data_IF_373298822317
#
_entry.id   IF_373298822317
#
_cell.length_a   1.000
_cell.length_b   1.000
_cell.length_c   1.000
_cell.angle_alpha   90.00
_cell.angle_beta   90.00
_cell.angle_gamma   90.00
#
_symmetry.space_group_name_H-M   'P 1'
#
loop_
_entity.id
_entity.type
_entity.pdbx_description
1 polymer ?
#
# COMPACT_ATOMS: atom_id res chain seq x y z
N UNK A 1 -21.97 16.13 -5.61
CA UNK A 1 -20.75 15.91 -6.29
C UNK A 1 -20.40 16.43 -7.56
N UNK A 2 -19.02 16.40 -7.75
CA UNK A 2 -18.30 16.50 -8.24
C UNK A 2 -18.34 15.57 -10.16
N UNK A 3 -19.09 16.15 -10.94
CA UNK A 3 -19.70 15.13 -11.99
C UNK A 3 -18.02 14.66 -12.62
N UNK A 4 -18.02 13.21 -12.41
CA UNK A 4 -17.42 12.20 -13.02
C UNK A 4 -17.02 12.70 -14.47
N UNK A 5 -16.05 13.19 -14.78
CA UNK A 5 -15.17 13.79 -15.85
C UNK A 5 -14.56 12.30 -16.76
N UNK A 6 -14.95 11.96 -17.41
CA UNK A 6 -14.82 10.45 -18.34
C UNK A 6 -12.92 11.25 -18.54
N UNK A 7 -12.22 10.43 -17.91
CA UNK A 7 -10.60 10.55 -18.61
C UNK A 7 -10.48 10.04 -19.52
N UNK A 8 -9.39 10.10 -20.44
CA UNK A 8 -9.66 9.15 -21.86
C UNK A 8 -8.27 8.43 -21.37
N UNK A 9 -7.89 6.77 -22.22
CA UNK A 9 -6.98 6.31 -22.09
C UNK A 9 -5.95 6.99 -22.32
N UNK A 10 -4.28 7.15 -21.87
CA UNK A 10 -3.32 7.08 -22.37
C UNK A 10 -3.53 7.70 -23.65
N UNK A 11 -2.69 8.31 -24.39
CA UNK A 11 -2.50 7.90 -25.90
C UNK A 11 -1.67 6.83 -26.56
N UNK A 12 -0.67 6.49 -25.30
CA UNK A 12 0.19 5.37 -25.81
C UNK A 12 -0.41 4.29 -24.94
N UNK A 13 -1.58 4.48 -24.85
CA UNK A 13 -2.78 2.74 -24.43
C UNK A 13 -2.47 1.77 -25.60
N UNK A 14 -2.11 1.61 -26.66
CA UNK A 14 -1.89 0.82 -27.73
C UNK A 14 -0.71 0.06 -27.69
N UNK A 15 0.67 1.01 -26.81
CA UNK A 15 1.98 0.11 -27.11
C UNK A 15 1.88 -0.84 -25.55
N UNK A 16 0.93 -0.73 -24.79
CA UNK A 16 0.63 -1.09 -23.49
C UNK A 16 0.90 -2.97 -23.81
N UNK A 17 1.86 -3.89 -23.36
CA UNK A 17 1.13 -5.36 -23.43
C UNK A 17 -0.44 -5.77 -22.54
N UNK A 18 -0.96 -6.88 -22.77
CA UNK A 18 -2.04 -6.97 -22.40
C UNK A 18 -2.07 -7.25 -20.82
N UNK A 19 -1.58 -6.98 -19.95
CA UNK A 19 -1.73 -7.25 -18.69
C UNK A 19 -1.79 -5.76 -18.13
N UNK A 20 -1.03 -4.70 -18.85
CA UNK A 20 -1.06 -3.41 -18.34
C UNK A 20 -2.40 -2.74 -19.11
N UNK A 21 -2.66 -3.12 -20.08
CA UNK A 21 -4.11 -2.85 -21.03
C UNK A 21 -5.07 -3.07 -19.88
N UNK A 22 -5.06 -4.52 -19.68
CA UNK A 22 -5.96 -5.16 -18.68
C UNK A 22 -6.40 -3.84 -17.32
N UNK A 23 -5.22 -3.92 -16.51
CA UNK A 23 -5.32 -3.06 -15.22
C UNK A 23 -5.36 -1.66 -15.79
N UNK A 24 -5.61 -0.89 -16.96
CA UNK A 24 -5.92 0.50 -17.35
C UNK A 24 -7.17 0.34 -17.52
N UNK A 25 -8.07 -0.94 -18.07
CA UNK A 25 -9.28 -0.88 -18.33
C UNK A 25 -10.62 -1.25 -16.84
N UNK A 26 -9.66 -1.94 -16.03
CA UNK A 26 -10.00 -2.42 -14.78
C UNK A 26 -10.34 -1.04 -13.67
N UNK A 27 -8.96 -0.16 -13.96
CA UNK A 27 -9.35 0.93 -13.24
C UNK A 27 -10.43 1.79 -13.69
N UNK A 28 -10.16 1.97 -15.39
CA UNK A 28 -11.21 3.08 -15.32
C UNK A 28 -12.51 2.51 -14.95
N UNK A 29 -12.90 1.41 -15.42
CA UNK A 29 -14.48 0.38 -15.20
C UNK A 29 -14.47 0.56 -13.62
N UNK A 30 -13.83 0.68 -12.62
CA UNK A 30 -13.93 1.20 -11.57
C UNK A 30 -14.29 2.56 -10.79
N UNK A 31 -13.89 3.48 -11.42
CA UNK A 31 -13.87 5.11 -11.78
C UNK A 31 -14.73 5.23 -12.77
N UNK A 32 -15.49 4.77 -14.12
CA UNK A 32 -17.15 5.13 -14.40
C UNK A 32 -18.38 4.54 -13.65
N UNK A 33 -17.46 3.48 -12.83
CA UNK A 33 -18.97 2.83 -11.84
C UNK A 33 -19.21 4.24 -10.53
N UNK A 34 -18.71 5.54 -10.42
CA UNK A 34 -18.52 6.39 -9.48
C UNK A 34 -17.54 6.32 -8.66
N UNK A 35 -16.65 5.78 -8.17
CA UNK A 35 -15.93 5.10 -7.07
C UNK A 35 -14.57 5.96 -7.08
N UNK A 36 -14.19 6.57 -5.63
CA UNK A 36 -13.15 7.01 -5.54
C UNK A 36 -12.25 6.76 -5.46
N UNK A 37 -10.84 6.99 -5.97
CA UNK A 37 -9.84 6.51 -5.87
C UNK A 37 -8.52 7.17 -5.52
N UNK A 38 -7.50 6.72 -4.43
CA UNK A 38 -6.77 8.00 -3.69
C UNK A 38 -4.96 6.89 -3.66
N UNK A 39 -4.29 7.43 -4.26
CA UNK A 39 -3.12 6.92 -4.56
C UNK A 39 -2.35 7.35 -3.42
N UNK A 40 -1.65 6.01 -2.69
CA UNK A 40 -0.35 6.61 -1.59
C UNK A 40 0.89 6.07 -1.95
N UNK A 41 1.86 6.68 -1.11
CA UNK A 41 3.23 6.26 -1.40
C UNK A 41 4.31 5.79 -0.01
N UNK A 42 3.56 5.77 1.31
CA UNK A 42 4.37 5.01 2.43
C UNK A 42 2.98 4.73 3.41
N UNK A 43 3.83 3.84 4.08
CA UNK A 43 2.91 3.14 4.80
C UNK A 43 2.38 4.26 6.42
N UNK A 44 3.50 5.39 6.36
CA UNK A 44 2.50 6.06 7.16
C UNK A 44 1.47 6.80 6.92
N UNK A 45 0.58 6.92 5.15
CA UNK A 45 -0.73 6.71 4.86
C UNK A 45 -1.81 6.54 6.18
N UNK A 46 -2.30 7.34 6.85
CA UNK A 46 -3.63 6.93 7.36
C UNK A 46 -4.61 6.49 6.42
N UNK A 47 -4.39 4.79 5.95
CA UNK A 47 -6.06 4.40 5.00
C UNK A 47 -7.15 4.56 5.59
N UNK A 48 -7.13 4.93 6.92
CA UNK A 48 -8.76 4.85 7.81
C UNK A 48 -9.53 6.05 7.37
N UNK A 49 -8.84 7.17 6.92
CA UNK A 49 -9.21 8.28 6.99
C UNK A 49 -9.54 8.60 5.32
N UNK A 50 -8.60 7.57 4.16
CA UNK A 50 -9.37 7.48 2.94
C UNK A 50 -10.17 6.31 3.02
N UNK A 51 -10.90 5.51 3.68
CA UNK A 51 -11.76 4.39 3.49
C UNK A 51 -12.93 5.28 4.32
N UNK A 52 -13.02 6.24 5.35
CA UNK A 52 -13.93 6.85 5.77
C UNK A 52 -14.32 8.12 4.62
N UNK A 53 -13.69 8.70 3.42
CA UNK A 53 -13.84 9.37 2.82
C UNK A 53 -14.71 8.60 1.73
N UNK A 54 -14.99 7.44 2.18
CA UNK A 54 -15.40 6.27 0.66
C UNK A 54 -14.64 6.15 -0.43
N UNK A 55 -13.52 6.30 -0.14
CA UNK A 55 -12.53 6.40 -1.26
C UNK A 55 -11.68 5.17 -0.92
N UNK A 56 -11.25 3.97 -2.28
CA UNK A 56 -9.98 3.24 -2.38
C UNK A 56 -8.74 3.85 -2.06
N UNK A 57 -7.97 3.22 -1.55
CA UNK A 57 -6.33 3.60 -1.64
C UNK A 57 -5.92 1.98 -2.73
N UNK A 58 -4.68 2.90 -2.87
CA UNK A 58 -3.86 2.42 -4.07
C UNK A 58 -2.24 2.62 -3.78
N UNK A 59 -1.49 1.30 -3.13
CA UNK A 59 0.13 2.14 -3.39
C UNK A 59 0.03 2.53 -4.85
N UNK A 60 1.52 3.19 -5.36
CA UNK A 60 1.76 3.83 -6.09
C UNK A 60 3.64 4.16 -6.13
N UNK A 61 4.32 3.16 -5.11
CA UNK A 61 5.40 2.92 -4.89
C UNK A 61 5.98 2.12 -6.74
N UNK A 62 6.56 3.02 -7.33
CA UNK A 62 7.19 2.24 -8.55
C UNK A 62 8.18 1.15 -8.69
N UNK A 63 7.93 0.07 -9.14
CA UNK A 63 8.89 -0.82 -8.57
C UNK A 63 9.85 -2.03 -9.67
N UNK A 64 9.88 -0.97 -10.93
CA UNK A 64 10.08 -1.71 -12.24
C UNK A 64 11.10 -0.63 -12.61
N UNK A 65 12.47 -0.86 -13.09
CA UNK A 65 13.03 -0.30 -14.33
C UNK A 65 13.10 0.47 -15.20
N UNK A 66 11.95 -0.02 -15.98
CA UNK A 66 11.63 0.10 -17.29
C UNK A 66 11.12 1.79 -17.45
N UNK A 67 10.88 2.64 -16.51
CA UNK A 67 10.32 3.85 -16.68
C UNK A 67 11.65 5.16 -16.37
N UNK A 68 12.67 4.49 -15.77
CA UNK A 68 13.74 5.11 -15.00
C UNK A 68 14.69 6.15 -15.99
N UNK A 69 14.66 5.58 -17.49
CA UNK A 69 15.02 6.71 -18.25
C UNK A 69 14.27 7.94 -18.54
N UNK A 70 13.12 7.63 -18.06
CA UNK A 70 11.91 8.45 -18.61
C UNK A 70 11.96 9.53 -17.52
N UNK A 71 12.28 9.12 -16.07
CA UNK A 71 12.27 10.06 -14.74
C UNK A 71 13.68 10.64 -14.76
N UNK A 72 14.55 10.11 -16.03
CA UNK A 72 15.83 10.68 -15.52
C UNK A 72 15.94 11.95 -16.37
N UNK A 73 14.65 11.95 -17.68
CA UNK A 73 14.77 13.30 -17.99
C UNK A 73 14.93 14.83 -17.33
N UNK A 74 13.87 14.89 -16.18
CA UNK A 74 13.73 15.41 -14.41
C UNK A 74 14.63 15.34 -13.62
N UNK A 75 14.92 14.09 -13.28
CA UNK A 75 15.23 13.97 -11.65
C UNK A 75 16.77 13.11 -11.83
N UNK A 76 18.09 13.93 -11.21
CA UNK A 76 19.02 13.23 -11.25
C UNK A 76 19.46 11.65 -11.31
N UNK A 77 19.79 11.31 -12.13
CA UNK A 77 21.02 10.07 -12.54
C UNK A 77 21.08 9.70 -10.84
N UNK A 78 21.87 9.99 -10.05
CA UNK A 78 22.08 8.95 -8.87
C UNK A 78 21.45 9.22 -7.96
N UNK A 79 19.38 9.64 -8.10
CA UNK A 79 18.46 9.78 -7.43
C UNK A 79 18.31 8.17 -6.78
N UNK A 80 17.56 8.09 -5.73
CA UNK A 80 16.84 6.47 -5.31
C UNK A 80 16.43 6.25 -6.24
N UNK A 81 16.45 4.35 -6.88
CA UNK A 81 15.54 4.15 -8.08
C UNK A 81 14.18 3.91 -7.83
N UNK A 82 13.75 3.86 -6.88
CA UNK A 82 12.54 4.03 -6.19
C UNK A 82 11.80 4.95 -6.65
N UNK A 83 12.46 5.98 -6.46
CA UNK A 83 11.59 7.51 -6.42
C UNK A 83 11.56 7.56 -7.95
N UNK A 84 12.95 7.73 -8.98
CA UNK A 84 13.03 7.52 -10.17
C UNK A 84 11.78 6.92 -10.93
N UNK A 85 11.56 5.41 -10.52
CA UNK A 85 10.86 4.49 -11.26
C UNK A 85 9.09 5.20 -10.79
N UNK A 86 8.68 5.60 -9.07
CA UNK A 86 7.69 6.26 -9.01
C UNK A 86 7.46 7.09 -10.22
N UNK A 87 7.89 8.63 -9.98
CA UNK A 87 7.91 9.41 -10.97
C UNK A 87 7.66 9.37 -12.66
N UNK A 88 8.70 8.38 -12.76
CA UNK A 88 8.85 7.44 -14.22
C UNK A 88 7.49 7.28 -14.46
N UNK A 89 6.79 6.17 -13.96
CA UNK A 89 5.05 5.75 -14.42
C UNK A 89 3.92 6.79 -14.42
N UNK A 90 4.57 8.31 -13.38
CA UNK A 90 3.09 9.00 -13.81
C UNK A 90 3.69 9.86 -14.77
N UNK A 91 5.00 10.02 -14.79
CA UNK A 91 5.61 10.96 -15.92
C UNK A 91 4.99 10.15 -17.18
N UNK A 92 5.24 9.26 -17.66
CA UNK A 92 5.11 8.42 -18.54
C UNK A 92 3.39 8.10 -19.12
N UNK A 93 2.88 8.21 -18.08
CA UNK A 93 1.27 7.52 -18.26
C UNK A 93 1.28 6.15 -18.06
N UNK A 94 2.15 5.41 -17.76
CA UNK A 94 1.79 3.78 -17.54
C UNK A 94 1.58 3.21 -16.46
N UNK A 95 1.90 4.04 -15.44
CA UNK A 95 0.52 3.35 -14.10
C UNK A 95 -0.84 3.82 -13.93
N UNK A 96 -1.57 2.53 -14.07
CA UNK A 96 -3.09 3.03 -14.44
C UNK A 96 -3.55 3.70 -13.35
N UNK A 97 -3.04 3.09 -12.08
CA UNK A 97 -3.41 3.85 -10.23
C UNK A 97 -3.14 5.04 -10.46
N UNK A 98 -2.04 5.56 -10.78
CA UNK A 98 -1.82 6.96 -10.85
C UNK A 98 -1.91 7.56 -11.69
N UNK A 99 -2.81 7.38 -12.74
CA UNK A 99 -3.36 7.86 -14.10
C UNK A 99 -4.82 8.52 -13.91
N UNK A 100 -5.18 7.19 -13.34
CA UNK A 100 -7.03 7.40 -12.31
C UNK A 100 -7.33 7.83 -11.45
N UNK A 101 -6.07 7.83 -10.26
CA UNK A 101 -6.15 8.43 -9.17
C UNK A 101 -6.93 9.98 -9.26
N UNK A 102 -7.62 10.02 -8.21
CA UNK A 102 -7.99 11.40 -7.81
C UNK A 102 -7.27 12.25 -7.46
N UNK A 103 -6.71 12.27 -6.20
CA UNK A 103 -5.16 12.29 -5.58
C UNK A 103 -4.22 11.12 -5.22
N UNK A 104 -3.00 12.07 -4.93
CA UNK A 104 -1.79 11.19 -4.34
C UNK A 104 -1.74 11.80 -3.05
N UNK A 105 -1.67 11.15 -1.96
CA UNK A 105 -1.20 11.10 -0.57
C UNK A 105 0.15 10.82 -0.52
N UNK A 106 1.28 11.58 0.04
CA UNK A 106 2.64 11.37 0.36
C UNK A 106 3.07 11.89 1.63
N UNK A 107 3.77 11.62 2.03
CA UNK A 107 5.12 11.88 3.24
C UNK A 107 6.44 12.46 3.30
N UNK A 108 6.59 13.08 4.31
CA UNK A 108 8.10 13.38 4.13
C UNK A 108 8.94 12.73 4.77
N UNK A 109 9.31 11.84 4.54
CA UNK A 109 9.97 10.37 5.07
C UNK A 109 11.43 10.40 4.07
N UNK A 110 12.24 10.96 3.11
CA UNK A 110 13.17 11.51 2.36
C UNK A 110 13.38 12.60 1.58
N UNK A 111 14.49 12.89 1.72
CA UNK A 111 14.34 14.40 1.19
C UNK A 111 14.21 14.14 -0.67
N UNK A 112 14.76 13.14 -1.11
CA UNK A 112 14.50 12.75 -2.50
C UNK A 112 12.64 12.44 -2.84
N UNK A 113 12.12 12.02 -1.82
CA UNK A 113 10.41 12.13 -2.01
C UNK A 113 9.79 13.48 -2.13
N UNK A 114 10.38 14.61 -0.74
CA UNK A 114 10.17 15.81 -0.78
C UNK A 114 10.13 16.22 -2.05
N UNK A 115 11.22 16.67 -3.08
CA UNK A 115 11.26 17.01 -4.17
C UNK A 115 10.34 16.27 -5.05
N UNK A 116 10.35 14.53 -5.37
CA UNK A 116 9.55 14.51 -6.03
C UNK A 116 8.21 14.50 -5.86
N UNK A 117 7.99 14.94 -5.32
CA UNK A 117 6.38 15.38 -4.77
C UNK A 117 6.21 16.84 -5.02
N UNK A 118 7.20 17.64 -5.31
CA UNK A 118 6.68 19.00 -5.69
C UNK A 118 6.33 18.81 -7.84
N UNK A 119 7.53 17.59 -8.27
CA UNK A 119 7.15 17.42 -9.88
C UNK A 119 6.07 16.62 -9.43
N UNK A 120 5.69 15.63 -8.86
CA UNK A 120 4.31 15.12 -8.99
C UNK A 120 3.19 15.33 -9.13
N UNK A 121 2.80 16.93 -8.41
CA UNK A 121 1.81 18.18 -8.09
C UNK A 121 1.57 18.42 -9.54
N UNK A 122 2.62 18.68 -9.89
CA UNK A 122 2.29 19.03 -11.69
C UNK A 122 1.53 18.01 -12.53
N UNK A 123 2.16 17.11 -12.18
CA UNK A 123 1.06 15.83 -12.92
C UNK A 123 -0.36 15.28 -12.03
N UNK A 124 -0.36 15.62 -11.00
CA UNK A 124 -1.43 14.91 -10.46
C UNK A 124 -1.74 15.74 -9.01
N UNK A 125 -2.52 15.84 -8.49
CA UNK A 125 -2.70 16.90 -7.36
C UNK A 125 -2.23 15.88 -6.19
N UNK A 126 -1.43 16.34 -5.44
CA UNK A 126 -0.53 15.56 -4.37
C UNK A 126 -0.72 16.34 -2.98
N UNK A 127 -1.65 15.35 -1.99
CA UNK A 127 -1.55 16.37 -0.56
C UNK A 127 0.09 15.80 0.12
N UNK A 128 0.24 16.29 0.75
CA UNK A 128 1.76 16.32 1.50
C UNK A 128 1.72 15.98 3.04
N UNK A 129 1.61 15.01 3.91
CA UNK A 129 1.72 14.81 5.29
C UNK A 129 3.50 14.92 5.67
N UNK A 130 3.35 16.32 6.64
CA UNK A 130 4.84 16.71 7.04
C UNK A 130 5.06 15.36 8.47
N UNK A 131 5.95 14.18 7.59
CA UNK A 131 6.34 13.61 9.28
C UNK A 131 7.26 14.02 10.15
N UNK A 132 7.03 14.11 11.50
CA UNK A 132 8.08 14.38 12.18
C UNK A 132 9.50 13.69 12.18
N UNK A 133 10.57 14.30 12.88
CA UNK A 133 11.84 13.38 13.30
C UNK A 133 11.68 12.36 13.67
N UNK A 134 11.23 12.82 15.14
CA UNK A 134 10.50 11.53 16.01
C UNK A 134 9.40 11.63 16.89
N UNK A 135 9.36 10.82 17.48
CA UNK A 135 7.41 10.36 17.87
C UNK A 135 7.46 10.43 19.06
N UNK A 136 8.67 10.48 20.48
CA UNK A 136 8.74 10.65 21.45
C UNK A 136 8.35 12.07 22.39
N UNK A 137 8.64 13.13 21.64
CA UNK A 137 8.20 14.46 22.38
C UNK A 137 6.52 15.12 21.82
N UNK A 138 6.11 15.22 22.65
CA UNK A 138 4.55 15.50 22.96
C UNK A 138 4.25 16.30 21.24
N UNK A 139 5.12 17.38 20.75
CA UNK A 139 4.62 18.08 20.07
C UNK A 139 4.79 17.44 18.76
N UNK A 140 5.54 16.61 18.62
CA UNK A 140 6.09 15.38 17.15
C UNK A 140 4.50 15.26 17.32
N UNK A 141 4.63 14.24 18.54
CA UNK A 141 2.70 13.82 18.00
C UNK A 141 1.55 14.60 17.65
N UNK A 142 1.39 15.88 18.04
CA UNK A 142 0.85 16.58 18.18
C UNK A 142 0.73 17.48 16.69
N UNK A 143 1.61 17.57 16.24
CA UNK A 143 2.05 17.55 14.54
C UNK A 143 1.33 16.90 13.64
N UNK A 144 2.20 15.51 14.02
CA UNK A 144 1.50 14.92 13.21
C UNK A 144 0.01 14.33 13.32
N UNK A 145 -0.94 14.74 14.68
CA UNK A 145 -2.55 14.11 14.73
C UNK A 145 -2.57 15.67 13.40
N UNK A 146 -2.18 16.66 13.99
CA UNK A 146 -2.87 18.06 12.99
C UNK A 146 -2.44 17.59 11.78
N UNK A 147 -1.65 17.07 11.09
CA UNK A 147 -1.76 16.41 9.30
C UNK A 147 -3.04 15.87 9.02
N UNK A 148 -2.53 14.46 10.38
CA UNK A 148 -3.80 13.43 9.80
C UNK A 148 -5.32 14.48 9.85
N UNK A 149 -5.88 15.34 10.66
CA UNK A 149 -6.69 16.01 10.92
C UNK A 149 -6.77 17.26 9.59
N UNK A 150 -5.60 17.84 8.67
CA UNK A 150 -5.26 18.35 7.62
C UNK A 150 -5.85 17.24 6.49
N UNK A 151 -5.28 15.87 6.59
CA UNK A 151 -6.02 15.51 5.57
C UNK A 151 -7.70 15.01 5.63
N UNK A 152 -7.62 14.89 6.69
CA UNK A 152 -9.21 15.07 7.07
C UNK A 152 -10.12 15.81 6.21
N UNK A 153 -9.31 17.29 6.54
CA UNK A 153 -10.27 18.09 6.04
C UNK A 153 -10.02 18.54 4.45
N UNK A 154 -8.84 18.07 3.95
CA UNK A 154 -8.36 17.52 2.31
C UNK A 154 -9.45 16.78 1.88
N UNK A 155 -9.77 15.92 2.29
CA UNK A 155 -10.95 15.11 1.68
C UNK A 155 -12.09 15.27 1.76
N UNK A 156 -12.59 16.04 2.66
CA UNK A 156 -14.27 16.52 2.92
C UNK A 156 -13.81 17.63 2.04
N UNK A 157 -13.18 18.46 1.83
CA UNK A 157 -13.60 19.47 0.83
C UNK A 157 -12.86 19.09 -0.80
N UNK A 158 -12.35 18.07 -1.24
CA UNK A 158 -12.35 17.69 -2.38
C UNK A 158 -12.90 16.97 -2.55
N UNK A 159 -14.30 16.40 -1.89
CA UNK A 159 -15.36 15.26 -2.29
C UNK A 159 -16.56 16.33 -2.21
N UNK A 160 -16.35 16.93 -1.25
CA UNK A 160 -18.01 17.82 -0.76
C UNK A 160 -18.44 16.80 0.34
N UNK A 161 -17.69 16.52 1.06
CA UNK A 161 -18.32 15.59 2.44
C UNK A 161 -18.19 16.05 3.35
N UNK A 162 -18.73 15.06 4.40
CA UNK A 162 -18.39 15.00 5.86
C UNK A 162 -17.64 13.97 6.34
N UNK A 163 -16.68 13.61 6.73
CA UNK A 163 -16.22 12.51 7.16
C UNK A 163 -16.75 12.71 8.79
N UNK A 164 -17.46 11.96 9.62
CA UNK A 164 -17.54 11.74 10.79
C UNK A 164 -16.76 10.67 11.86
N UNK A 165 -16.86 10.66 12.68
CA UNK A 165 -16.25 10.09 13.77
C UNK A 165 -16.97 8.32 13.59
N UNK A 166 -17.97 8.06 13.43
CA UNK A 166 -18.45 6.85 13.00
C UNK A 166 -17.76 6.08 11.82
N UNK A 167 -17.77 7.21 10.77
CA UNK A 167 -17.78 6.47 9.69
C UNK A 167 -15.64 6.68 9.68
N UNK A 168 -15.15 6.97 10.63
CA UNK A 168 -13.74 6.82 11.04
C UNK A 168 -13.33 5.58 11.41
N UNK A 169 -14.28 5.08 12.77
CA UNK A 169 -14.62 3.70 13.74
C UNK A 169 -14.89 2.51 12.66
N UNK A 170 -16.45 2.83 11.43
CA UNK A 170 -16.21 1.62 10.44
C UNK A 170 -15.18 1.66 9.59
N UNK A 171 -14.11 2.33 9.60
CA UNK A 171 -13.26 2.28 8.63
C UNK A 171 -11.94 1.77 9.77
N UNK A 172 -11.54 1.69 10.97
CA UNK A 172 -11.16 1.51 11.67
C UNK A 172 -11.46 -0.47 11.56
N UNK A 173 -12.68 -0.40 12.23
CA UNK A 173 -13.43 -2.00 11.83
C UNK A 173 -12.68 -3.35 10.50
N UNK A 174 -12.84 -2.14 10.03
CA UNK A 174 -12.73 -2.94 8.48
C UNK A 174 -11.13 -3.18 8.59
N UNK A 175 -10.26 -2.24 8.58
CA UNK A 175 -8.68 -2.24 8.54
C UNK A 175 -8.35 -3.20 9.66
N UNK A 176 -8.64 -3.38 10.74
CA UNK A 176 -8.54 -4.31 11.73
C UNK A 176 -8.41 -5.47 11.42
N UNK A 177 -9.88 -5.58 10.56
CA UNK A 177 -10.09 -6.94 9.95
C UNK A 177 -8.83 -7.54 9.36
N UNK A 178 -8.78 -6.23 8.36
CA UNK A 178 -7.74 -7.03 7.14
C UNK A 178 -6.31 -7.41 7.82
N UNK A 179 -5.97 -6.70 8.84
CA UNK A 179 -4.72 -6.52 9.59
C UNK A 179 -4.90 -8.05 10.28
N UNK A 180 -5.81 -8.24 10.99
CA UNK A 180 -6.36 -9.53 11.63
C UNK A 180 -5.84 -10.60 10.80
N UNK A 181 -6.11 -10.68 9.53
CA UNK A 181 -6.29 -12.21 8.23
C UNK A 181 -4.46 -12.01 8.09
N UNK A 182 -3.88 -10.91 8.22
CA UNK A 182 -2.99 -10.76 7.55
C UNK A 182 -1.89 -11.35 8.23
N UNK A 183 -2.28 -10.92 9.81
CA UNK A 183 -1.48 -11.37 11.19
C UNK A 183 -1.36 -13.40 10.78
N UNK A 184 -2.72 -13.14 10.65
CA UNK A 184 -2.89 -14.88 10.72
C UNK A 184 -1.80 -15.60 9.59
N UNK A 185 -1.99 -14.99 8.45
CA UNK A 185 -0.80 -15.59 7.22
C UNK A 185 0.81 -15.64 8.15
N UNK A 186 1.06 -14.59 8.68
CA UNK A 186 2.56 -14.58 9.29
C UNK A 186 2.52 -15.72 10.01
N UNK A 187 1.45 -15.79 11.14
CA UNK A 187 1.28 -16.87 11.99
C UNK A 187 1.46 -18.57 11.49
N UNK A 188 0.46 -18.55 9.93
CA UNK A 188 0.92 -19.93 9.84
C UNK A 188 2.34 -20.10 9.63
N UNK A 189 3.29 -19.15 8.87
CA UNK A 189 4.79 -19.32 8.96
C UNK A 189 5.75 -19.10 9.45
N UNK A 190 4.94 -19.15 10.78
CA UNK A 190 5.39 -19.23 12.07
C UNK A 190 6.12 -20.89 11.81
N UNK A 191 4.96 -21.81 11.83
CA UNK A 191 5.06 -23.01 11.61
C UNK A 191 6.47 -23.65 11.15
N UNK A 192 6.91 -24.83 11.73
CA UNK A 192 7.60 -25.49 11.23
C UNK A 192 7.93 -26.84 10.97
N UNK A 193 7.68 -27.40 9.32
CA UNK A 193 8.22 -26.36 8.21
C UNK A 193 7.15 -25.71 7.84
N UNK A 194 6.99 -24.54 7.13
CA UNK A 194 6.25 -23.16 7.17
C UNK A 194 5.15 -23.92 6.19
N UNK A 195 4.14 -22.93 6.05
CA UNK A 195 2.91 -23.72 5.70
C UNK A 195 2.60 -23.49 4.35
N UNK A 196 3.19 -22.40 3.80
CA UNK A 196 3.52 -22.33 2.23
C UNK A 196 5.03 -21.80 1.75
N UNK A 197 5.00 -21.71 0.53
CA UNK A 197 6.19 -21.01 -0.54
C UNK A 197 6.67 -19.23 0.30
N UNK A 198 7.72 -19.03 -0.03
CA UNK A 198 8.15 -17.72 0.69
C UNK A 198 7.62 -17.32 -0.46
N UNK A 199 7.72 -17.48 -1.52
CA UNK A 199 7.37 -16.58 -2.99
C UNK A 199 5.59 -16.46 -2.61
N UNK A 200 4.66 -17.70 -2.74
CA UNK A 200 3.39 -17.09 -2.39
C UNK A 200 3.14 -15.89 -1.31
N UNK A 201 3.78 -16.50 -0.36
CA UNK A 201 3.62 -15.20 0.83
C UNK A 201 4.21 -14.08 0.20
N UNK A 202 4.72 -13.62 -0.17
CA UNK A 202 5.60 -12.20 -1.04
C UNK A 202 4.30 -11.73 -1.65
N UNK A 203 3.85 -12.73 -2.66
CA UNK A 203 2.99 -12.41 -3.78
C UNK A 203 1.76 -12.21 -2.84
N UNK A 204 1.03 -12.86 -2.51
CA UNK A 204 -0.20 -12.41 -1.80
C UNK A 204 -0.01 -11.18 -1.13
N UNK A 205 0.77 -10.89 -0.01
CA UNK A 205 1.14 -9.64 0.90
C UNK A 205 0.90 -8.72 -0.48
N UNK A 206 2.04 -8.39 -1.20
CA UNK A 206 2.12 -7.50 -2.50
C UNK A 206 0.98 -7.30 -3.05
N UNK A 207 0.19 -8.08 -3.51
CA UNK A 207 -1.08 -7.93 -4.39
C UNK A 207 -2.24 -7.42 -3.70
N UNK A 208 -2.32 -7.42 -2.21
CA UNK A 208 -2.90 -6.93 -1.83
C UNK A 208 -3.14 -4.91 -1.58
N UNK A 209 -1.74 -4.61 -1.75
CA UNK A 209 -1.53 -3.67 -1.71
C UNK A 209 -2.08 -2.77 -3.14
N UNK A 210 -3.05 -3.30 -3.96
CA UNK A 210 -3.36 -2.92 -5.61
C UNK A 210 -4.39 -3.30 -5.63
N UNK A 211 -5.37 -3.92 -4.17
CA UNK A 211 -7.16 -4.19 -3.86
C UNK A 211 -7.93 -2.61 -4.14
N UNK A 212 -8.86 -2.69 -4.63
CA UNK A 212 -9.83 -1.55 -4.86
C UNK A 212 -10.47 -1.68 -3.80
N UNK A 213 -11.15 -3.45 -3.69
CA UNK A 213 -12.11 -3.80 -2.75
C UNK A 213 -11.25 -4.77 -1.46
N UNK A 214 -11.34 -3.55 -1.07
CA UNK A 214 -10.96 -4.18 0.68
C UNK A 214 -11.38 -5.34 0.98
N UNK A 215 -12.90 -5.51 1.41
CA UNK A 215 -14.17 -6.51 1.81
C UNK A 215 -13.73 -7.42 0.85
N UNK A 216 -13.46 -7.81 -0.31
CA UNK A 216 -13.49 -8.87 -1.17
C UNK A 216 -11.73 -9.41 -0.81
N UNK A 217 -11.08 -8.73 -0.58
CA UNK A 217 -9.52 -8.81 -0.09
C UNK A 217 -9.38 -9.70 1.02
N UNK A 218 -9.89 -9.18 2.09
CA UNK A 218 -9.85 -9.47 2.90
C UNK A 218 -10.59 -10.77 3.38
N UNK A 219 -11.80 -11.46 2.82
CA UNK A 219 -12.21 -12.55 3.07
C UNK A 219 -12.01 -13.63 2.11
N UNK A 220 -10.75 -12.88 0.50
CA UNK A 220 -9.68 -13.78 -0.18
C UNK A 220 -8.85 -14.27 0.75
N UNK A 221 -8.41 -13.49 1.55
CA UNK A 221 -6.96 -14.04 2.67
C UNK A 221 -7.41 -14.31 3.84
N UNK A 222 -8.66 -14.26 4.23
CA UNK A 222 -9.47 -15.24 5.28
C UNK A 222 -9.65 -16.50 5.19
N UNK A 223 -10.16 -16.76 3.56
CA UNK A 223 -10.15 -18.30 2.86
C UNK A 223 -8.92 -18.84 2.60
N UNK A 224 -8.39 -17.98 2.22
CA UNK A 224 -6.65 -18.37 2.05
C UNK A 224 -6.20 -19.34 3.37
N UNK A 225 -6.08 -18.11 4.42
CA UNK A 225 -5.81 -18.75 5.92
C UNK A 225 -6.68 -20.24 6.14
N UNK A 226 -7.33 -20.11 6.21
CA UNK A 226 -8.47 -21.43 6.52
C UNK A 226 -7.99 -22.13 5.39
N UNK A 227 -8.07 -22.55 4.20
CA UNK A 227 -7.44 -23.72 3.28
C UNK A 227 -5.94 -23.75 3.88
N UNK A 228 -4.98 -23.15 4.20
CA UNK A 228 -3.63 -23.62 4.44
C UNK A 228 -3.54 -24.02 5.95
N UNK A 229 -4.05 -23.77 6.42
CA UNK A 229 -4.50 -24.41 7.92
C UNK A 229 -5.27 -25.72 8.09
N UNK A 230 -6.37 -25.96 7.08
CA UNK A 230 -6.50 -27.39 7.02
C UNK A 230 -5.25 -28.20 6.55
N UNK A 231 -4.85 -27.65 5.22
CA UNK A 231 -3.71 -28.50 4.32
C UNK A 231 -2.88 -28.73 5.90
N UNK A 232 -2.48 -27.79 6.28
CA UNK A 232 -1.38 -28.33 7.67
C UNK A 232 -1.73 -29.19 8.16
N UNK A 233 -2.77 -29.08 8.84
CA UNK A 233 -3.47 -30.14 9.60
C UNK A 233 -3.68 -31.29 9.32
N UNK A 234 -4.06 -31.42 8.25
CA UNK A 234 -4.29 -32.53 7.73
C UNK A 234 -2.57 -33.34 7.14
N UNK A 235 -1.16 -32.54 7.41
CA UNK A 235 -0.30 -33.21 7.38
C UNK A 235 0.78 -32.97 6.15
N UNK A 236 0.05 -32.18 5.08
CA UNK A 236 0.52 -31.09 4.07
C UNK A 236 2.07 -30.36 4.73
N UNK A 237 3.20 -30.98 3.94
CA UNK A 237 4.14 -29.96 4.44
C UNK A 237 5.01 -29.57 2.73
N UNK A 238 4.40 -28.35 2.28
CA UNK A 238 5.04 -27.70 1.01
C UNK A 238 6.63 -27.10 1.07
N UNK A 239 6.84 -27.30 1.87
CA UNK A 239 8.50 -26.15 2.16
C UNK A 239 8.87 -27.65 3.30
N UNK A 240 10.48 -27.65 2.91
CA UNK A 240 11.05 -29.04 3.41
C UNK A 240 11.23 -28.39 5.23
N UNK A 241 11.73 -29.46 5.76
CA UNK A 241 11.77 -29.12 7.07
C UNK A 241 13.00 -28.75 7.63
N UNK A 242 14.15 -28.91 6.99
CA UNK A 242 15.51 -28.42 6.93
C UNK A 242 15.42 -26.53 6.55
N UNK A 243 14.77 -26.71 5.61
CA UNK A 243 14.64 -25.17 4.79
C UNK A 243 15.15 -24.00 6.12
N UNK A 244 16.00 -23.29 5.23
CA UNK A 244 16.69 -22.32 6.27
C UNK A 244 15.11 -20.82 6.14
N UNK A 245 15.44 -20.53 7.66
CA UNK A 245 14.40 -19.89 7.84
C UNK A 245 14.44 -17.88 7.51
N UNK A 246 13.95 -16.88 6.46
CA UNK A 246 14.37 -15.58 6.08
C UNK A 246 13.55 -14.58 6.38
N UNK A 247 14.02 -13.60 7.35
CA UNK A 247 13.49 -12.19 7.18
C UNK A 247 13.79 -11.73 5.79
N UNK A 248 12.96 -10.94 5.51
CA UNK A 248 13.07 -9.72 4.23
C UNK A 248 12.86 -8.93 5.03
N UNK A 249 13.69 -7.61 5.40
CA UNK A 249 13.52 -6.43 5.62
C UNK A 249 13.98 -4.97 4.74
N UNK A 250 13.09 -3.64 4.60
CA UNK A 250 13.28 -2.49 4.13
C UNK A 250 12.59 -2.19 3.15
N UNK A 251 12.99 -1.95 2.44
CA UNK A 251 12.06 -1.49 1.73
C UNK A 251 10.96 -2.07 0.57
N UNK A 252 10.06 -2.37 -0.13
CA UNK A 252 9.54 -3.12 -0.92
C UNK A 252 10.03 -3.49 -1.89
N UNK A 253 9.88 -4.87 -1.95
CA UNK A 253 11.24 -5.30 -3.23
C UNK A 253 10.43 -5.57 -4.21
N UNK A 254 8.46 -5.74 -4.27
CA UNK A 254 7.76 -5.33 -5.63
C UNK A 254 7.72 -6.37 -6.70
N UNK A 255 8.14 -5.65 -7.72
CA UNK A 255 9.09 -6.17 -9.14
C UNK A 255 9.84 -7.73 -9.21
N UNK A 256 10.63 -6.99 -8.00
CA UNK A 256 11.85 -8.64 -8.15
C UNK A 256 11.11 -10.30 -6.98
N UNK A 257 10.16 -9.41 -6.44
CA UNK A 257 9.43 -10.71 -5.66
C UNK A 257 10.11 -11.89 -6.25
N UNK A 258 9.76 -12.44 -7.52
CA UNK A 258 9.91 -13.37 -8.08
C UNK A 258 11.34 -14.06 -7.92
N UNK A 259 12.64 -13.63 -8.76
CA UNK A 259 13.60 -13.04 -8.69
C UNK A 259 14.13 -12.96 -6.51
N UNK A 260 14.11 -12.62 -6.14
CA UNK A 260 14.51 -12.84 -4.41
C UNK A 260 13.86 -14.46 -4.44
N UNK A 261 12.79 -14.63 -4.30
CA UNK A 261 11.94 -15.48 -3.70
C UNK A 261 12.45 -16.90 -4.43
N UNK A 262 12.32 -17.15 -5.15
CA UNK A 262 12.91 -18.08 -6.20
C UNK A 262 14.55 -18.22 -5.71
N UNK A 263 15.28 -17.32 -5.74
CA UNK A 263 16.86 -17.98 -5.64
C UNK A 263 16.97 -18.29 -4.07
N UNK A 264 15.80 -17.89 -2.86
CA UNK A 264 16.14 -18.37 -1.77
C UNK A 264 15.51 -19.31 -1.59
N UNK A 265 14.51 -20.06 -2.55
CA UNK A 265 14.00 -21.84 -2.62
C UNK A 265 14.83 -22.46 -2.81
N UNK A 266 15.57 -21.84 -3.99
CA UNK A 266 16.08 -22.86 -5.02
C UNK A 266 17.50 -23.11 -4.46
N UNK A 267 18.23 -22.42 -3.21
CA UNK A 267 18.93 -22.65 -2.36
C UNK A 267 18.37 -23.23 -0.90
N UNK A 268 17.72 -24.16 -0.78
CA UNK A 268 17.28 -24.39 0.53
C UNK A 268 16.52 -23.42 1.39
N UNK A 269 16.25 -22.16 1.10
CA UNK A 269 15.45 -21.36 2.30
C UNK A 269 14.24 -21.40 1.87
N UNK A 270 13.55 -20.57 2.98
CA UNK A 270 12.06 -20.47 2.81
C UNK A 270 11.77 -18.71 3.47
N UNK A 271 10.97 -17.73 2.90
CA UNK A 271 10.75 -16.24 3.79
C UNK A 271 9.71 -16.71 4.65
N UNK A 272 9.97 -16.06 5.82
CA UNK A 272 8.76 -16.58 6.58
C UNK A 272 8.35 -15.23 6.88
N UNK A 273 8.56 -13.98 6.98
CA UNK A 273 8.41 -13.13 7.37
C UNK A 273 8.78 -11.69 6.53
N UNK A 274 8.04 -11.00 6.46
CA UNK A 274 8.33 -9.53 5.64
C UNK A 274 7.87 -8.40 6.30
N UNK A 275 9.34 -7.77 6.81
CA UNK A 275 9.30 -6.36 7.41
C UNK A 275 9.36 -5.55 6.16
N UNK A 276 8.75 -5.37 5.84
CA UNK A 276 8.35 -4.16 4.48
C UNK A 276 7.48 -3.34 4.73
N UNK A 277 6.66 -2.17 3.92
CA UNK A 277 5.53 -1.70 3.32
C UNK A 277 4.63 -2.22 2.87
N UNK A 278 5.23 -3.48 2.65
CA UNK A 278 3.68 -5.12 2.36
C UNK A 278 3.91 -5.75 3.31
N UNK A 279 4.48 -5.77 3.91
CA UNK A 279 4.70 -7.41 5.21
C UNK A 279 4.07 -6.57 6.48
N UNK A 280 4.57 -7.32 7.62
CA UNK A 280 3.94 -7.13 8.98
C UNK A 280 3.78 -5.93 9.49
N UNK A 281 4.97 -5.38 9.13
CA UNK A 281 4.95 -4.28 9.86
C UNK A 281 3.36 -3.35 9.85
N UNK A 282 2.83 -3.57 8.47
CA UNK A 282 1.67 -2.78 8.31
C UNK A 282 0.48 -3.34 9.28
N UNK A 283 0.81 -4.59 9.15
CA UNK A 283 -0.65 -5.39 10.08
C UNK A 283 0.05 -5.62 11.55
N UNK A 284 0.80 -5.03 12.33
CA UNK A 284 1.15 -5.46 13.43
C UNK A 284 0.85 -5.00 14.49
N UNK A 285 0.14 -3.50 14.07
CA UNK A 285 -0.67 -2.69 15.12
C UNK A 285 -2.09 -2.68 15.24
N UNK A 286 -2.81 -3.03 15.73
CA UNK A 286 -4.51 -2.58 15.69
C UNK A 286 -4.62 -1.22 16.35
N UNK A 287 -6.03 -0.60 15.76
CA UNK A 287 -6.86 0.34 16.41
C UNK A 287 -7.84 0.10 17.39
N UNK A 288 -8.06 0.94 18.17
CA UNK A 288 -9.05 0.72 19.18
C UNK A 288 -10.38 1.81 18.52
N UNK A 289 -11.31 0.65 17.87
CA UNK A 289 -12.31 1.34 17.61
C UNK A 289 -13.44 2.05 18.23
N UNK A 290 -13.43 1.24 19.81
CA UNK A 290 -13.90 2.47 20.56
C UNK A 290 -12.82 3.61 21.43
N UNK A 291 -11.99 4.11 21.13
CA UNK A 291 -11.11 5.61 21.27
C UNK A 291 -11.98 6.69 21.29
N UNK A 292 -11.86 7.20 22.41
CA UNK A 292 -12.98 8.46 23.07
C UNK A 292 -12.56 9.68 21.67
N UNK A 293 -11.16 9.53 21.27
CA UNK A 293 -11.15 10.05 20.04
C UNK A 293 -10.19 9.47 18.90
N UNK A 294 -11.38 8.88 17.82
CA UNK A 294 -10.76 8.42 17.07
C UNK A 294 -9.41 8.31 15.60
N UNK A 295 -9.31 9.89 15.85
CA UNK A 295 -8.69 10.48 14.99
C UNK A 295 -7.33 10.38 15.85
N UNK A 296 -6.88 10.61 16.76
CA UNK A 296 -6.10 10.97 17.98
C UNK A 296 -5.59 9.34 17.81
N UNK A 297 -6.34 8.43 17.84
CA UNK A 297 -5.53 7.01 17.68
C UNK A 297 -5.41 6.14 16.50
N UNK A 298 -5.97 6.93 15.58
CA UNK A 298 -5.72 6.59 14.51
C UNK A 298 -3.85 7.82 13.60
N UNK A 299 -3.58 8.70 14.31
CA UNK A 299 -2.68 9.15 14.08
C UNK A 299 -1.40 8.61 15.33
N UNK A 300 -2.38 8.43 16.31
CA UNK A 300 -0.73 7.60 17.07
C UNK A 300 -0.32 6.21 16.48
N UNK A 301 -1.39 5.11 16.08
CA UNK A 301 -0.74 4.09 15.10
C UNK A 301 -0.35 4.19 14.01
N UNK A 302 -0.17 5.11 13.26
CA UNK A 302 0.62 5.45 12.08
C UNK A 302 2.30 6.10 12.47
N UNK A 303 2.06 7.01 13.66
CA UNK A 303 3.27 7.96 13.73
C UNK A 303 3.92 6.66 14.55
N UNK A 304 3.32 5.44 15.25
CA UNK A 304 4.27 4.20 15.67
C UNK A 304 4.59 3.30 15.23
N UNK A 305 4.49 2.95 13.76
CA UNK A 305 5.38 1.81 12.73
C UNK A 305 6.74 2.19 12.95
N UNK A 306 6.71 1.07 13.04
CA UNK A 306 8.67 1.22 12.76
C UNK A 306 9.09 0.93 11.73
N UNK A 307 9.33 2.00 10.80
CA UNK A 307 9.96 2.45 9.77
C UNK A 307 10.90 3.23 10.10
#
# INVERSE_FOLDING_TARGET
MPEYIEQPLPSTFEEFNEQRKAAFIRVKDYKQAGNRLIGFLCSYTPLEIIDAAGAASVALCGTSDEVIPEAEKVLPANLCPLIKSTYGFAYSQKCPFTYFSDMIIGETTCDGKKKMYELLNELKRTHILHLPQGRDRAYEREGWYEECRLLKEELEGFYGITITDDDLRAAVRRRNRLRAAQLEMFALQANQPAAMSGVDLMSTMFAGTFSFDIEAYTQQLEQKVAKLREAYDAGERPVAADAKRILITGCPVGGVINKIGRTIESNGGVVVCMDDCSGERTAAMMIDPEAPDILRAIADRYLDISC
#
